data_IF_572811780330
#
_entry.id   IF_572811780330
#
_cell.length_a   1.000
_cell.length_b   1.000
_cell.length_c   1.000
_cell.angle_alpha   90.00
_cell.angle_beta   90.00
_cell.angle_gamma   90.00
#
_symmetry.space_group_name_H-M   'P 1'
#
loop_
_entity.id
_entity.type
_entity.pdbx_description
1 polymer ?
#
# COMPACT_ATOMS: atom_id res chain seq x y z
N UNK A 1 -57.81 -7.22 40.72
CA UNK A 1 -57.20 -7.27 39.51
C UNK A 1 -56.26 -6.68 38.52
N UNK A 2 -55.63 -7.67 38.06
CA UNK A 2 -54.29 -7.39 37.06
C UNK A 2 -53.04 -6.72 37.16
N UNK A 3 -52.53 -7.08 37.15
CA UNK A 3 -50.74 -6.99 36.97
C UNK A 3 -50.45 -6.39 35.64
N UNK A 4 -49.24 -5.30 35.44
CA UNK A 4 -48.32 -5.13 34.28
C UNK A 4 -47.61 -4.25 34.45
N UNK A 5 -46.35 -4.74 35.01
CA UNK A 5 -45.01 -4.37 34.77
C UNK A 5 -44.51 -4.41 33.32
N UNK A 6 -44.54 -3.17 32.82
CA UNK A 6 -44.38 -2.75 31.33
C UNK A 6 -42.90 -2.61 31.45
N UNK A 7 -42.07 -3.77 31.09
CA UNK A 7 -40.18 -3.91 31.06
C UNK A 7 -39.76 -3.13 29.46
N UNK A 8 -39.28 -1.73 29.48
CA UNK A 8 -38.67 -1.93 28.62
C UNK A 8 -37.40 -2.41 28.04
N UNK A 9 -37.50 -3.08 27.14
CA UNK A 9 -36.13 -3.54 26.58
C UNK A 9 -35.29 -2.81 25.41
N UNK A 10 -33.91 -2.37 26.28
CA UNK A 10 -32.74 -1.66 25.23
C UNK A 10 -32.48 -2.58 24.26
N UNK A 11 -33.13 -2.76 22.73
CA UNK A 11 -32.29 -3.34 21.62
C UNK A 11 -31.37 -2.61 21.71
N UNK A 12 -29.84 -3.40 22.20
CA UNK A 12 -28.60 -2.90 21.74
C UNK A 12 -27.86 -3.00 20.65
N UNK A 13 -27.84 -2.48 19.39
CA UNK A 13 -27.35 -2.83 18.12
C UNK A 13 -26.10 -2.90 18.48
N UNK A 14 -25.48 -3.92 18.47
CA UNK A 14 -24.01 -4.49 18.30
C UNK A 14 -23.73 -4.01 16.63
N UNK A 15 -22.95 -2.90 16.73
CA UNK A 15 -22.50 -2.84 15.01
C UNK A 15 -21.46 -3.12 15.41
N UNK A 16 -21.24 -4.60 14.96
CA UNK A 16 -20.17 -5.08 14.22
C UNK A 16 -19.03 -4.08 13.70
N UNK A 17 -18.00 -3.38 13.98
CA UNK A 17 -17.35 -3.08 13.50
C UNK A 17 -16.08 -4.32 12.75
N UNK A 18 -16.24 -4.22 11.81
CA UNK A 18 -15.53 -5.49 10.80
C UNK A 18 -13.82 -4.48 10.89
N UNK A 19 -13.15 -4.89 11.36
CA UNK A 19 -11.70 -4.75 11.24
C UNK A 19 -11.38 -5.06 9.91
N UNK A 20 -10.84 -4.01 9.14
CA UNK A 20 -10.38 -4.20 7.83
C UNK A 20 -9.30 -5.25 8.30
N UNK A 21 -8.90 -6.65 8.17
CA UNK A 21 -8.19 -7.46 8.35
C UNK A 21 -7.36 -7.16 6.73
N UNK A 22 -5.77 -7.38 6.72
CA UNK A 22 -5.19 -7.65 6.18
C UNK A 22 -5.58 -9.46 6.05
N UNK A 23 -4.64 -10.49 4.43
CA UNK A 23 -4.61 -11.52 4.42
C UNK A 23 -3.27 -11.60 3.21
N UNK A 24 -2.52 -12.70 3.36
CA UNK A 24 -2.04 -13.07 2.76
C UNK A 24 -2.23 -13.04 1.31
N UNK A 25 -1.73 -12.52 0.26
CA UNK A 25 -1.56 -12.40 -1.55
C UNK A 25 -0.53 -12.79 -1.56
N UNK A 26 -0.76 -13.78 -3.05
CA UNK A 26 0.36 -14.28 -3.90
C UNK A 26 0.79 -13.83 -5.17
N UNK A 27 1.52 -12.63 -5.64
CA UNK A 27 1.81 -12.52 -6.55
C UNK A 27 1.93 -13.75 -7.76
N UNK A 28 1.18 -14.04 -8.50
CA UNK A 28 1.34 -14.58 -9.44
C UNK A 28 2.12 -14.77 -10.53
N UNK A 29 2.93 -13.35 -10.94
CA UNK A 29 3.77 -13.03 -11.83
C UNK A 29 5.43 -13.07 -10.90
N UNK A 30 5.50 -13.08 -10.22
CA UNK A 30 6.81 -12.83 -9.24
C UNK A 30 6.79 -13.94 -8.44
N UNK A 31 5.71 -14.77 -8.19
CA UNK A 31 6.18 -15.81 -6.77
C UNK A 31 5.72 -15.38 -5.49
N UNK A 32 6.14 -13.95 -5.36
CA UNK A 32 5.76 -13.46 -3.83
C UNK A 32 4.71 -13.20 -2.99
N UNK A 33 4.36 -13.53 -1.89
CA UNK A 33 3.57 -13.70 -0.91
C UNK A 33 4.04 -12.67 -0.18
N UNK A 34 3.05 -11.98 -0.24
CA UNK A 34 2.62 -10.57 0.64
C UNK A 34 1.71 -10.78 1.64
N UNK A 35 1.66 -10.13 2.54
CA UNK A 35 0.75 -9.38 3.96
C UNK A 35 0.20 -8.58 3.19
N UNK A 36 -1.70 -8.21 2.79
CA UNK A 36 -2.06 -7.44 2.20
C UNK A 36 -3.53 -7.16 2.34
N UNK A 37 -3.88 -5.80 2.19
CA UNK A 37 -4.90 -5.05 2.14
C UNK A 37 -5.48 -4.95 0.83
N UNK A 38 -6.50 -5.11 0.40
CA UNK A 38 -7.60 -4.55 -0.38
C UNK A 38 -8.48 -3.80 -0.46
N UNK A 39 -8.77 -2.62 -1.02
CA UNK A 39 -9.94 -2.31 -0.47
C UNK A 39 -11.55 -3.06 -1.42
N UNK A 40 -12.56 -3.56 -1.04
CA UNK A 40 -13.19 -4.32 -2.29
C UNK A 40 -14.08 -3.78 -3.07
N UNK A 41 -14.32 -2.19 -2.47
CA UNK A 41 -14.94 -0.92 -3.77
C UNK A 41 -13.48 -0.36 -4.41
N UNK A 42 -12.89 -0.13 -4.28
CA UNK A 42 -12.17 0.46 -5.31
C UNK A 42 -11.01 -0.12 -6.19
N UNK A 43 -10.74 -1.52 -6.03
CA UNK A 43 -9.44 -2.30 -6.48
C UNK A 43 -8.26 -2.17 -5.48
N UNK A 44 -8.05 -1.03 -4.87
CA UNK A 44 -6.72 -0.99 -4.11
C UNK A 44 -6.47 -2.11 -3.44
N UNK A 45 -4.83 -2.10 -3.57
CA UNK A 45 -4.31 -3.64 -2.84
C UNK A 45 -2.57 -2.87 -2.66
N UNK A 46 -2.32 -2.56 -1.09
CA UNK A 46 -1.15 -2.73 -0.92
C UNK A 46 -0.90 -3.73 0.13
N UNK A 47 0.35 -4.28 -0.37
CA UNK A 47 1.07 -5.26 0.61
C UNK A 47 2.25 -5.07 0.99
N UNK A 48 2.74 -5.79 1.54
CA UNK A 48 4.52 -5.81 2.33
C UNK A 48 4.48 -7.36 2.32
N UNK A 49 6.38 -7.49 2.45
CA UNK A 49 7.02 -8.67 2.64
C UNK A 49 7.97 -8.11 3.12
N UNK A 50 8.24 -8.45 4.56
CA UNK A 50 9.20 -8.12 5.65
C UNK A 50 10.47 -9.24 5.74
N UNK A 51 11.77 -9.43 6.08
CA UNK A 51 12.15 -10.19 6.35
C UNK A 51 12.11 -10.85 7.55
N UNK A 52 12.60 -12.01 8.45
CA UNK A 52 11.88 -12.57 9.25
C UNK A 52 12.75 -11.70 10.51
N UNK A 53 13.74 -10.99 10.62
CA UNK A 53 14.13 -9.84 11.20
C UNK A 53 14.38 -8.51 10.44
N UNK A 54 12.64 -7.82 10.93
CA UNK A 54 13.03 -6.83 9.61
C UNK A 54 13.99 -5.82 10.55
N UNK A 55 14.37 -5.10 8.96
CA UNK A 55 15.26 -3.50 9.34
C UNK A 55 15.14 -2.43 9.08
N UNK A 56 15.54 -2.20 8.06
CA UNK A 56 14.71 -0.70 7.34
C UNK A 56 13.80 -1.14 5.92
N UNK A 57 14.46 -2.07 5.18
CA UNK A 57 13.70 -2.55 4.22
C UNK A 57 12.66 -3.38 3.96
N UNK A 58 11.94 -3.16 3.34
CA UNK A 58 10.78 -3.91 2.38
C UNK A 58 10.52 -4.70 1.20
N UNK A 59 9.73 -5.04 0.94
CA UNK A 59 9.37 -6.00 -0.02
C UNK A 59 8.02 -5.47 -0.42
N UNK A 60 7.60 -4.24 -1.26
CA UNK A 60 6.09 -3.74 -1.35
C UNK A 60 5.20 -4.16 -2.91
N UNK A 61 4.06 -4.08 -2.75
CA UNK A 61 3.16 -4.19 -4.18
C UNK A 61 2.05 -3.12 -3.89
N UNK A 62 1.83 -2.36 -4.89
CA UNK A 62 1.08 -1.54 -5.03
C UNK A 62 -0.11 -1.88 -6.29
N UNK A 63 -1.42 -1.94 -6.03
CA UNK A 63 -1.88 -2.10 -7.13
C UNK A 63 -3.35 -1.14 -7.51
N UNK A 64 -3.65 -0.24 -8.60
CA UNK A 64 -4.22 0.25 -8.41
C UNK A 64 -5.11 0.18 -10.39
N UNK A 65 -6.07 1.25 -10.40
CA UNK A 65 -6.98 0.92 -11.66
C UNK A 65 -7.08 1.83 -12.64
N UNK A 66 -7.58 1.39 -13.62
CA UNK A 66 -7.80 2.06 -14.55
C UNK A 66 -6.36 3.36 -15.15
N UNK A 67 -6.32 4.60 -14.88
CA UNK A 67 -5.13 5.30 -15.39
C UNK A 67 -4.65 5.96 -13.95
N UNK A 68 -5.67 5.88 -13.02
CA UNK A 68 -5.51 6.15 -11.77
C UNK A 68 -4.17 6.12 -10.35
N UNK A 69 -4.01 6.89 -9.98
CA UNK A 69 -3.11 6.92 -9.12
C UNK A 69 -3.43 6.54 -7.41
N UNK A 70 -2.70 5.87 -7.03
CA UNK A 70 -2.58 4.93 -6.05
C UNK A 70 -2.01 5.54 -4.89
N UNK A 71 -2.02 5.47 -3.20
CA UNK A 71 -1.24 5.58 -2.34
C UNK A 71 -1.13 5.29 -1.00
N UNK A 72 -0.38 4.79 -0.18
CA UNK A 72 -0.22 4.78 0.62
C UNK A 72 0.74 5.78 1.75
N UNK A 73 0.52 5.58 2.89
CA UNK A 73 1.05 6.04 4.52
C UNK A 73 1.49 5.22 4.95
N UNK A 74 2.88 4.71 5.38
CA UNK A 74 3.25 4.14 6.04
C UNK A 74 3.07 4.30 7.45
N UNK A 75 2.99 4.85 8.20
CA UNK A 75 2.10 5.20 9.34
C UNK A 75 1.10 6.17 9.63
N UNK A 76 -0.04 5.50 8.81
CA UNK A 76 -1.35 5.67 9.11
C UNK A 76 -1.84 7.33 8.37
N UNK A 77 -1.62 8.20 8.86
CA UNK A 77 -2.28 9.49 8.84
C UNK A 77 -1.07 10.25 7.08
N UNK A 78 -2.11 10.73 7.08
CA UNK A 78 -1.46 11.61 5.55
C UNK A 78 -0.58 12.44 5.87
N UNK A 79 -0.51 13.11 7.08
CA UNK A 79 0.38 14.42 7.40
C UNK A 79 1.33 14.08 8.13
N UNK A 80 2.82 14.56 7.98
CA UNK A 80 3.40 13.65 9.04
C UNK A 80 4.16 12.57 9.20
N UNK A 81 3.99 11.84 7.93
CA UNK A 81 3.96 10.39 7.59
C UNK A 81 4.91 10.38 6.37
N UNK A 82 6.00 9.38 6.14
CA UNK A 82 6.16 9.03 4.79
C UNK A 82 5.31 7.92 4.20
N UNK A 83 4.84 9.05 2.55
CA UNK A 83 3.88 8.48 1.66
C UNK A 83 4.67 8.12 0.14
N UNK A 84 4.03 6.94 -0.09
CA UNK A 84 4.14 6.45 -1.22
C UNK A 84 2.70 6.45 -1.97
N UNK A 85 3.27 7.09 -3.63
CA UNK A 85 2.33 7.50 -4.12
C UNK A 85 2.99 6.79 -5.54
N UNK A 86 2.04 5.61 -6.46
CA UNK A 86 2.43 5.27 -7.51
C UNK A 86 0.89 5.33 -8.95
N UNK A 87 1.46 5.25 -10.21
CA UNK A 87 0.57 5.86 -11.37
C UNK A 87 1.04 5.36 -12.68
N UNK A 88 0.19 4.90 -13.71
CA UNK A 88 0.70 4.83 -14.80
C UNK A 88 0.91 6.12 -15.67
N UNK A 89 1.80 5.76 -16.54
CA UNK A 89 2.51 6.61 -17.81
C UNK A 89 2.70 5.94 -19.13
N UNK A 90 1.34 5.69 -19.75
CA UNK A 90 1.78 5.08 -20.75
C UNK A 90 1.85 3.46 -20.47
N UNK A 91 2.54 2.78 -20.88
CA UNK A 91 3.20 1.67 -19.91
C UNK A 91 3.75 1.77 -18.82
N UNK A 92 4.55 2.65 -18.53
CA UNK A 92 5.33 2.05 -17.82
C UNK A 92 4.54 2.53 -16.07
N UNK A 93 5.23 2.31 -14.83
CA UNK A 93 4.93 2.68 -13.56
C UNK A 93 5.78 4.01 -13.56
N UNK A 94 5.18 5.42 -12.94
CA UNK A 94 5.86 6.82 -12.29
C UNK A 94 5.43 5.97 -10.67
N UNK A 95 6.44 6.09 -10.06
CA UNK A 95 6.27 6.58 -8.41
C UNK A 95 7.39 6.96 -7.76
N UNK A 96 6.77 8.39 -6.66
CA UNK A 96 7.00 8.47 -5.93
C UNK A 96 7.19 8.96 -4.40
N UNK A 97 8.29 9.09 -3.47
CA UNK A 97 7.60 9.33 -1.97
C UNK A 97 7.38 10.48 -1.90
N UNK A 98 6.51 11.04 -1.11
CA UNK A 98 5.63 12.07 -0.85
C UNK A 98 5.32 12.60 0.68
N UNK A 99 5.60 13.64 0.89
CA UNK A 99 4.89 14.17 2.42
C UNK A 99 4.63 15.46 2.55
N UNK A 100 3.43 15.47 3.43
CA UNK A 100 3.07 17.12 3.99
C UNK A 100 3.32 17.11 4.97
N UNK A 101 2.79 18.11 5.78
CA UNK A 101 2.78 18.67 6.80
C UNK A 101 0.91 19.30 7.10
N UNK A 102 -0.04 19.51 5.86
CA UNK A 102 -0.82 20.01 6.02
C UNK A 102 -1.46 19.05 5.01
N UNK A 103 -2.72 19.55 5.19
CA UNK A 103 -4.34 18.47 3.97
C UNK A 103 -3.83 19.41 2.92
N UNK A 104 -2.96 19.08 1.88
CA UNK A 104 -2.56 19.57 0.61
C UNK A 104 -2.31 18.63 -0.22
N UNK A 105 -1.87 18.76 -1.74
CA UNK A 105 -1.79 17.94 -2.34
C UNK A 105 0.47 18.03 -2.40
N UNK A 106 0.65 16.44 -1.42
CA UNK A 106 2.07 16.50 -0.93
C UNK A 106 3.20 16.36 -2.10
N UNK A 107 4.12 17.37 -1.63
CA UNK A 107 4.93 17.34 -2.74
C UNK A 107 5.95 16.54 -2.26
N UNK A 108 6.79 16.07 -3.52
CA UNK A 108 8.11 15.42 -3.60
C UNK A 108 8.48 15.00 -1.43
N UNK A 109 8.87 13.73 -1.35
CA UNK A 109 9.97 13.97 0.00
C UNK A 109 11.27 12.88 -0.85
N UNK A 110 12.48 13.58 -0.13
CA UNK A 110 13.88 13.16 0.11
C UNK A 110 14.36 12.80 0.94
N UNK A 111 15.15 11.59 0.99
CA UNK A 111 15.36 11.01 2.26
C UNK A 111 16.75 9.86 1.66
N UNK A 112 17.49 9.26 2.91
CA UNK A 112 18.07 8.27 2.47
C UNK A 112 17.49 6.54 2.22
N UNK A 113 16.24 6.93 1.58
CA UNK A 113 15.07 5.73 1.19
C UNK A 113 15.04 5.92 -0.55
N UNK A 114 14.55 4.53 -1.10
CA UNK A 114 14.62 4.45 -2.81
C UNK A 114 13.47 3.13 -2.96
N UNK A 115 13.20 3.04 -3.74
CA UNK A 115 12.10 2.04 -4.40
C UNK A 115 12.83 1.70 -6.10
N UNK A 116 12.81 0.52 -6.13
CA UNK A 116 13.71 -0.37 -7.01
C UNK A 116 12.80 -1.25 -7.82
N UNK A 117 12.07 -1.36 -8.79
CA UNK A 117 11.12 -1.43 -9.30
C UNK A 117 12.04 -3.29 -9.63
N UNK A 118 10.32 -3.87 -9.01
CA UNK A 118 10.63 -5.73 -9.67
C UNK A 118 10.06 -5.64 -10.74
N UNK A 119 10.31 -5.96 -11.68
CA UNK A 119 9.59 -5.72 -13.50
C UNK A 119 8.93 -6.63 -13.49
N UNK A 120 8.81 -7.79 -12.86
CA UNK A 120 7.90 -8.84 -13.54
C UNK A 120 6.69 -8.50 -12.79
N UNK A 121 6.46 -8.14 -11.75
CA UNK A 121 5.54 -7.75 -10.58
C UNK A 121 5.36 -5.96 -10.97
N UNK A 122 5.84 -5.34 -12.24
CA UNK A 122 5.32 -4.47 -12.62
C UNK A 122 4.91 -4.06 -13.79
N UNK A 123 3.55 -3.79 -14.33
CA UNK A 123 2.58 -3.70 -15.34
C UNK A 123 2.11 -3.13 -15.52
N UNK A 124 1.23 -2.49 -16.50
CA UNK A 124 -0.40 -2.07 -17.19
C UNK A 124 -0.73 -2.58 -17.75
N UNK A 125 -2.02 -2.74 -17.44
CA UNK A 125 -3.10 -3.69 -18.34
C UNK A 125 -4.15 -2.76 -18.16
N UNK A 126 -5.05 -3.18 -19.58
CA UNK A 126 -6.42 -2.32 -19.87
C UNK A 126 -7.54 -1.86 -17.87
N UNK A 127 -7.45 -2.65 -17.45
CA UNK A 127 -8.40 -2.54 -16.21
C UNK A 127 -7.70 -2.29 -14.90
N UNK A 128 -6.48 -2.35 -14.52
CA UNK A 128 -5.38 -2.40 -13.16
C UNK A 128 -4.15 -1.90 -14.32
N UNK A 129 -3.10 -1.65 -13.04
CA UNK A 129 -1.83 -1.41 -13.11
C UNK A 129 -1.32 -2.06 -12.05
N UNK A 130 0.02 -2.49 -11.68
CA UNK A 130 0.51 -3.13 -10.47
C UNK A 130 2.66 -2.71 -10.55
N UNK A 131 2.40 -2.10 -9.07
CA UNK A 131 4.16 -1.78 -8.51
C UNK A 131 4.73 -2.49 -7.96
N UNK A 132 5.06 -3.61 -8.38
CA UNK A 132 6.54 -4.19 -7.48
C UNK A 132 7.27 -3.44 -7.10
N UNK A 133 7.95 -3.62 -5.66
CA UNK A 133 9.40 -2.94 -5.64
C UNK A 133 10.12 -3.35 -4.39
N UNK A 134 11.46 -3.32 -4.40
CA UNK A 134 12.13 -3.39 -3.01
C UNK A 134 12.16 -1.81 -2.59
N UNK A 135 11.38 -1.21 -1.30
CA UNK A 135 11.72 -0.38 -0.75
C UNK A 135 13.12 -0.34 0.52
N UNK A 136 14.22 0.21 0.03
CA UNK A 136 15.38 0.01 0.61
C UNK A 136 14.78 1.55 1.85
N UNK A 137 15.39 1.26 3.21
CA UNK A 137 15.46 2.37 4.13
C UNK A 137 14.26 3.30 4.28
N UNK A 138 12.78 2.53 4.28
CA UNK A 138 11.62 3.06 3.93
C UNK A 138 11.16 2.57 5.40
N UNK A 139 11.91 2.00 6.36
CA UNK A 139 10.85 1.91 7.65
C UNK A 139 12.15 2.48 8.81
N UNK A 140 11.49 3.21 9.45
CA UNK A 140 12.42 5.04 10.21
C UNK A 140 11.76 4.53 11.09
N UNK A 141 12.95 4.92 12.09
CA UNK A 141 12.91 5.31 13.50
C UNK A 141 12.34 6.04 14.37
N UNK A 142 12.14 7.57 13.16
CA UNK A 142 10.91 8.80 13.65
C UNK A 142 9.91 8.87 13.39
N UNK A 143 9.10 7.88 13.74
CA UNK A 143 8.07 7.71 13.75
C UNK A 143 7.14 8.24 12.21
N UNK A 144 7.99 8.31 11.50
CA UNK A 144 7.21 9.01 10.24
C UNK A 144 6.08 7.68 9.66
N UNK A 145 6.88 6.38 9.90
CA UNK A 145 6.67 4.80 9.47
C UNK A 145 5.99 4.06 11.01
N UNK A 146 5.67 2.85 10.15
CA UNK A 146 5.69 2.01 11.25
C UNK A 146 7.17 1.55 11.69
N UNK A 147 7.09 0.82 13.04
CA UNK A 147 8.81 0.59 13.36
C UNK A 147 9.20 -0.71 13.12
N UNK A 148 10.25 -1.47 12.30
CA UNK A 148 10.70 -2.57 12.56
C UNK A 148 10.31 -3.66 13.32
N UNK A 149 10.10 -3.10 15.03
CA UNK A 149 9.45 -3.87 15.82
C UNK A 149 8.25 -4.41 16.03
N UNK A 150 7.51 -3.69 15.34
CA UNK A 150 6.27 -3.94 14.87
C UNK A 150 5.70 -5.03 14.86
N UNK A 151 4.41 -5.92 15.56
CA UNK A 151 3.53 -6.70 15.56
C UNK A 151 2.83 -6.23 14.29
N UNK A 152 1.94 -4.93 14.55
CA UNK A 152 1.20 -4.41 13.63
C UNK A 152 1.11 -2.97 13.63
N UNK A 153 0.72 -2.77 12.10
CA UNK A 153 1.27 -1.16 12.01
C UNK A 153 0.12 -0.84 11.29
N UNK A 154 -0.91 0.81 11.63
CA UNK A 154 -2.22 1.25 11.49
C UNK A 154 -1.48 2.19 9.73
N UNK A 155 -1.86 1.81 8.80
CA UNK A 155 -1.58 1.97 7.55
C UNK A 155 -2.39 3.04 6.74
N UNK A 156 -1.89 4.10 6.09
CA UNK A 156 -3.16 4.78 5.59
C UNK A 156 -3.22 4.58 4.03
N UNK A 157 -4.71 4.76 3.05
CA UNK A 157 -4.42 4.39 1.74
C UNK A 157 -5.24 5.66 1.61
N UNK A 158 -4.87 5.56 -0.10
CA UNK A 158 -5.86 7.12 -0.80
C UNK A 158 -5.80 6.08 -2.45
N UNK A 159 -6.55 6.88 -3.06
CA UNK A 159 -7.13 6.55 -4.39
C UNK A 159 -7.69 7.31 -4.64
N UNK A 160 -7.46 7.37 -6.11
CA UNK A 160 -8.07 7.69 -7.42
C UNK A 160 -7.99 6.98 -8.98
N UNK A 161 -9.00 7.19 -9.25
CA UNK A 161 -9.44 6.25 -10.75
C UNK A 161 -8.67 7.36 -11.76
N UNK A 162 -8.65 8.88 -11.33
CA UNK A 162 -8.28 9.86 -12.22
C UNK A 162 -6.73 9.92 -12.43
N UNK A 163 -6.20 10.06 -13.22
CA UNK A 163 -4.58 10.30 -13.34
C UNK A 163 -4.20 11.46 -12.64
N UNK A 164 -2.94 11.64 -12.39
CA UNK A 164 -2.35 13.10 -12.59
C UNK A 164 -2.67 14.02 -13.21
N UNK A 165 -2.27 15.30 -13.11
CA UNK A 165 -2.05 16.40 -13.98
C UNK A 165 -0.75 16.20 -15.08
N UNK A 166 0.37 15.51 -14.94
CA UNK A 166 1.47 15.34 -15.70
C UNK A 166 2.08 14.14 -15.13
N UNK A 167 1.36 12.84 -15.45
CA UNK A 167 1.91 11.51 -15.52
C UNK A 167 3.01 11.22 -15.92
N UNK A 168 3.19 11.79 -16.64
CA UNK A 168 5.25 11.27 -16.89
C UNK A 168 5.92 12.21 -15.70
N UNK A 169 5.65 12.77 -14.85
CA UNK A 169 6.30 13.80 -13.84
C UNK A 169 5.96 13.04 -12.59
N UNK A 170 7.54 12.18 -12.16
CA UNK A 170 7.22 12.09 -10.86
C UNK A 170 6.82 13.40 -9.64
N UNK A 171 7.25 14.61 -9.83
CA UNK A 171 6.73 15.30 -9.02
C UNK A 171 5.65 16.27 -9.18
N UNK A 172 4.35 15.68 -9.96
CA UNK A 172 3.37 16.20 -10.53
C UNK A 172 2.37 16.33 -9.53
N UNK A 173 1.58 17.36 -9.13
CA UNK A 173 0.01 17.29 -8.67
C UNK A 173 -0.79 16.44 -8.03
N UNK A 174 -1.29 16.27 -7.05
CA UNK A 174 -2.18 15.55 -7.53
C UNK A 174 -3.71 16.18 -7.15
N UNK A 175 -4.80 15.82 -7.86
CA UNK A 175 -5.99 16.23 -7.10
C UNK A 175 -6.30 15.36 -6.01
N UNK A 176 -7.51 15.43 -4.89
CA UNK A 176 -7.53 15.00 -3.74
C UNK A 176 -8.64 14.02 -4.15
N UNK A 177 -7.82 12.52 -3.50
CA UNK A 177 -8.25 11.07 -3.83
C UNK A 177 -10.01 11.28 -3.35
N UNK A 178 -10.05 10.29 -4.33
CA UNK A 178 -12.05 10.32 -4.92
C UNK A 178 -12.20 9.07 -3.36
N UNK A 179 -11.01 7.94 -2.92
CA UNK A 179 -11.38 6.83 -1.48
C UNK A 179 -10.28 6.70 -1.11
N UNK A 180 -10.24 7.15 0.17
CA UNK A 180 -9.33 6.52 1.17
C UNK A 180 -9.92 5.95 2.95
N UNK A 181 -8.76 5.61 3.21
CA UNK A 181 -8.61 5.16 4.71
C UNK A 181 -7.68 4.38 5.25
N UNK A 182 -8.20 3.99 6.69
CA UNK A 182 -6.67 3.25 7.42
C UNK A 182 -7.01 1.72 7.64
N UNK A 183 -6.45 0.67 7.73
CA UNK A 183 -6.02 -0.45 8.41
C UNK A 183 -5.16 -0.97 9.10
N UNK A 184 -5.12 -1.84 9.98
CA UNK A 184 -4.13 -2.55 10.55
C UNK A 184 -3.23 -3.88 9.89
N UNK A 185 -2.33 -3.59 9.60
CA UNK A 185 -1.23 -4.24 8.85
C UNK A 185 -0.67 -5.04 9.95
N UNK A 186 -0.93 -6.42 9.66
CA UNK A 186 0.14 -7.50 10.00
C UNK A 186 1.23 -7.46 9.77
N UNK A 187 2.06 -6.92 10.61
CA UNK A 187 3.56 -7.22 10.41
C UNK A 187 4.54 -8.50 10.70
N UNK A 188 3.60 -8.65 11.49
CA UNK A 188 3.56 -10.41 12.08
C UNK A 188 3.81 -11.45 11.32
N UNK A 189 2.55 -11.43 10.03
CA UNK A 189 2.30 -12.17 9.07
C UNK A 189 3.48 -11.80 7.77
N UNK A 190 3.00 -10.67 7.40
CA UNK A 190 3.85 -10.30 6.25
C UNK A 190 5.69 -10.69 6.46
N UNK A 191 6.00 -11.60 7.62
CA UNK A 191 7.92 -11.80 7.78
C UNK A 191 7.75 -13.01 6.70
N UNK A 192 8.96 -13.18 6.13
CA UNK A 192 9.18 -14.17 5.47
C UNK A 192 10.42 -14.80 5.45
N UNK A 193 10.73 -15.67 5.21
CA UNK A 193 12.25 -16.62 5.01
C UNK A 193 12.70 -16.40 3.22
N UNK A 194 11.77 -16.12 2.51
CA UNK A 194 12.14 -16.01 1.19
C UNK A 194 12.51 -14.50 1.01
N UNK A 195 12.66 -13.39 2.00
CA UNK A 195 12.57 -11.74 1.96
C UNK A 195 13.34 -11.81 0.95
N UNK A 196 15.23 -12.57 1.40
CA UNK A 196 16.03 -12.46 0.51
C UNK A 196 15.96 -12.19 -0.99
N UNK A 197 15.60 -13.63 -1.19
CA UNK A 197 15.26 -14.14 -2.78
C UNK A 197 14.33 -13.39 -3.35
N UNK A 198 13.45 -12.67 -2.61
CA UNK A 198 12.19 -11.34 -3.36
C UNK A 198 13.07 -9.99 -3.82
N UNK A 199 13.92 -9.41 -2.90
CA UNK A 199 14.51 -8.70 -2.42
C UNK A 199 15.67 -8.57 -3.88
N UNK A 200 16.10 -9.77 -4.13
CA UNK A 200 17.26 -9.60 -5.35
C UNK A 200 16.20 -9.79 -6.52
N UNK A 201 15.29 -9.63 -6.41
CA UNK A 201 14.75 -9.58 -8.19
C UNK A 201 14.58 -7.91 -8.45
N UNK A 202 14.63 -7.04 -7.44
CA UNK A 202 14.62 -5.42 -7.73
C UNK A 202 15.85 -5.22 -8.42
N UNK A 203 15.83 -4.59 -9.53
CA UNK A 203 16.17 -4.24 -10.96
C UNK A 203 16.62 -5.15 -11.40
N UNK A 204 16.69 -6.19 -11.27
CA UNK A 204 16.39 -7.30 -12.37
C UNK A 204 15.97 -7.10 -13.38
N UNK A 205 15.92 -6.82 -14.97
CA UNK A 205 15.42 -7.15 -16.00
C UNK A 205 15.27 -8.51 -16.50
N UNK A 206 13.83 -8.85 -16.14
CA UNK A 206 13.73 -10.29 -16.52
C UNK A 206 13.77 -10.21 -18.16
N UNK A 207 14.56 -11.12 -18.91
CA UNK A 207 14.38 -11.47 -20.38
C UNK A 207 13.12 -11.46 -21.02
N UNK A 208 12.28 -11.45 -21.62
CA UNK A 208 11.11 -12.11 -22.18
C UNK A 208 11.52 -13.07 -22.97
N UNK A 209 11.54 -14.41 -22.49
CA UNK A 209 11.52 -15.30 -22.81
C UNK A 209 10.24 -15.61 -23.56
N UNK A 210 10.56 -15.14 -25.09
CA UNK A 210 9.50 -15.37 -26.56
C UNK A 210 9.18 -16.83 -26.60
N UNK A 211 8.05 -17.24 -25.70
CA UNK A 211 7.52 -18.38 -26.20
C UNK A 211 7.52 -18.32 -27.79
N UNK A 212 8.40 -19.11 -29.11
CA UNK A 212 7.23 -19.29 -30.09
C UNK A 212 6.21 -20.32 -30.19
#
# INVERSE_FOLDING_TARGET
MKFSLAALLPLAMALSASAQATSAFTDAKTGITFEAFTDATTGYTFGIALPTTPGTDFVGILIGKAKGWAGISLGGGMTNKLLIAAWPSGTKIVSSFRGTTAFRSPPEATGAYTMTPIDAGTYVNATNWSYTFLCKGCVLADGTTFAASDASGTLGWAFSAVAPAAPANHATTFQKHSAQGHYTMDLSAAKSAKYATYAALAGTTVPTMFKA
#
